data_IF_205906975820
#
_entry.id   IF_205906975820
#
_cell.length_a   1.000
_cell.length_b   1.000
_cell.length_c   1.000
_cell.angle_alpha   90.00
_cell.angle_beta   90.00
_cell.angle_gamma   90.00
#
_symmetry.space_group_name_H-M   'P 1'
#
loop_
_entity.id
_entity.type
_entity.pdbx_description
1 polymer ?
#
# COMPACT_ATOMS: atom_id res chain seq x y z
N UNK A 1 -4.51 -18.68 -1.70
CA UNK A 1 -3.12 -18.22 -1.16
C UNK A 1 -3.39 -16.78 -0.59
N UNK A 2 -3.23 -16.19 -0.05
CA UNK A 2 -3.69 -14.61 0.04
C UNK A 2 -3.27 -13.70 -0.67
N UNK A 3 -4.31 -13.06 -1.11
CA UNK A 3 -4.98 -12.10 -1.90
C UNK A 3 -4.06 -10.93 -1.63
N UNK A 4 -4.05 -9.35 -2.35
CA UNK A 4 -3.74 -8.40 -2.54
C UNK A 4 -4.70 -7.32 -1.54
N UNK A 5 -5.80 -8.16 -1.76
CA UNK A 5 -7.37 -7.39 -1.53
C UNK A 5 -7.50 -7.75 0.09
N UNK A 6 -6.82 -8.91 0.56
CA UNK A 6 -6.59 -8.51 2.08
C UNK A 6 -5.69 -8.17 2.66
N UNK A 7 -4.37 -7.16 1.98
CA UNK A 7 -3.43 -7.04 2.60
C UNK A 7 -3.61 -5.41 2.78
N UNK A 8 -3.62 -5.33 4.46
CA UNK A 8 -3.47 -3.94 4.82
C UNK A 8 -2.97 -2.29 4.48
N UNK A 9 -1.85 -3.06 3.82
CA UNK A 9 -1.12 -1.98 2.78
C UNK A 9 -1.79 -1.69 1.34
N UNK A 10 -2.54 -2.27 1.03
CA UNK A 10 -3.54 -1.90 -0.22
C UNK A 10 -4.44 -1.22 -0.04
N UNK A 11 -4.94 -0.33 -0.69
CA UNK A 11 -6.54 0.46 -0.71
C UNK A 11 -7.02 -0.03 -1.70
N UNK A 12 -8.38 0.05 -1.93
CA UNK A 12 -8.95 0.67 -3.25
C UNK A 12 -8.85 1.49 -3.98
N UNK A 13 -8.64 1.85 -5.24
CA UNK A 13 -8.00 2.70 -6.18
C UNK A 13 -9.74 3.54 -6.34
N UNK A 14 -9.13 4.88 -6.24
CA UNK A 14 -10.63 5.72 -6.05
C UNK A 14 -11.43 5.61 -7.67
N UNK A 15 -10.47 5.27 -8.53
CA UNK A 15 -11.21 5.40 -9.90
C UNK A 15 -11.91 4.04 -10.55
N UNK A 16 -11.34 2.91 -10.03
CA UNK A 16 -11.21 1.52 -10.69
C UNK A 16 -11.24 0.45 -9.60
N UNK A 17 -12.46 0.02 -8.84
CA UNK A 17 -12.62 -0.73 -7.56
C UNK A 17 -11.58 -2.11 -7.74
N UNK A 18 -11.85 -2.54 -9.21
CA UNK A 18 -10.77 -3.67 -9.26
C UNK A 18 -9.21 -3.50 -9.32
N UNK A 19 -9.09 -2.26 -8.95
CA UNK A 19 -7.33 -1.92 -8.80
C UNK A 19 -7.50 -1.37 -7.34
N UNK A 20 -6.03 -1.77 -6.93
CA UNK A 20 -5.58 -1.63 -5.41
C UNK A 20 -4.26 -0.61 -5.50
N UNK A 21 -4.40 0.43 -4.24
CA UNK A 21 -2.94 0.90 -4.24
C UNK A 21 -2.49 0.29 -3.32
N UNK A 22 -1.05 -0.11 -3.54
CA UNK A 22 -0.14 -0.77 -2.41
C UNK A 22 0.77 0.80 -1.85
N UNK A 23 0.97 0.77 -0.87
CA UNK A 23 1.56 1.55 0.65
C UNK A 23 2.96 1.07 1.00
N UNK A 24 3.09 -1.05 1.09
CA UNK A 24 3.91 -0.76 1.22
C UNK A 24 5.73 -0.30 1.07
N UNK A 25 5.76 0.16 0.23
CA UNK A 25 6.91 0.58 -0.11
C UNK A 25 7.58 2.51 0.05
N UNK A 26 8.11 1.83 1.35
CA UNK A 26 8.52 2.96 2.13
C UNK A 26 9.93 3.44 1.68
N UNK A 27 10.42 4.61 0.60
CA UNK A 27 11.74 5.47 0.52
C UNK A 27 12.15 6.28 1.22
N UNK A 28 13.37 6.51 1.68
CA UNK A 28 13.81 7.35 2.47
C UNK A 28 14.09 8.35 1.96
N UNK A 29 13.32 9.86 2.26
CA UNK A 29 13.87 10.40 1.58
C UNK A 29 15.20 11.86 1.45
N UNK A 30 15.61 12.39 1.16
CA UNK A 30 16.95 13.33 1.26
C UNK A 30 16.86 14.00 2.83
N UNK A 31 17.99 13.75 3.50
CA UNK A 31 17.86 14.16 5.09
C UNK A 31 17.97 16.03 4.49
N UNK A 32 17.04 16.86 4.37
CA UNK A 32 16.89 17.88 3.59
C UNK A 32 15.51 18.61 3.00
N UNK A 33 15.00 17.40 3.78
CA UNK A 33 13.24 17.29 3.08
C UNK A 33 12.87 17.22 4.42
N UNK A 34 11.88 18.17 5.27
CA UNK A 34 10.84 17.89 6.29
C UNK A 34 10.34 16.46 6.52
N UNK A 35 10.16 15.92 5.35
CA UNK A 35 9.11 14.45 5.50
C UNK A 35 10.34 13.48 5.66
N UNK A 36 11.00 12.59 6.24
CA UNK A 36 12.30 11.92 6.11
C UNK A 36 11.77 10.32 5.12
N UNK A 37 10.63 10.25 4.80
CA UNK A 37 9.90 9.37 3.88
C UNK A 37 8.70 9.17 3.42
N UNK A 38 9.03 8.98 2.38
CA UNK A 38 7.96 9.15 0.67
C UNK A 38 7.52 7.54 1.02
N UNK A 39 6.22 7.54 0.74
CA UNK A 39 5.12 6.26 -0.43
C UNK A 39 5.28 6.03 -1.33
N UNK A 40 5.89 5.39 -1.76
CA UNK A 40 6.18 4.84 -3.10
C UNK A 40 5.03 3.69 -3.30
N UNK A 41 4.05 4.36 -4.16
CA UNK A 41 2.38 4.09 -3.97
C UNK A 41 2.94 3.33 -6.00
N UNK A 42 2.33 1.87 -5.54
CA UNK A 42 2.14 1.17 -6.55
C UNK A 42 0.43 0.25 -7.10
N UNK A 43 0.33 0.51 -8.09
CA UNK A 43 -1.16 -0.35 -8.81
C UNK A 43 -0.87 -1.63 -8.89
N UNK A 44 -1.75 -2.50 -8.18
CA UNK A 44 -1.97 -3.81 -8.23
C UNK A 44 -3.46 -4.19 -8.31
N UNK A 45 -3.69 -5.28 -8.81
CA UNK A 45 -5.23 -6.08 -9.31
C UNK A 45 -5.00 -7.05 -7.81
N UNK A 46 -6.44 -6.20 -7.45
CA UNK A 46 -7.09 -6.88 -6.54
C UNK A 46 -7.03 -8.46 -5.85
N UNK A 47 -7.06 -8.78 -7.08
CA UNK A 47 -6.66 -10.77 -7.19
C UNK A 47 -5.50 -11.19 -7.02
N UNK A 48 -4.74 -10.20 -7.75
CA UNK A 48 -3.40 -10.75 -7.64
C UNK A 48 -2.66 -11.51 -6.03
N UNK A 49 -1.80 -12.55 -6.23
CA UNK A 49 -1.58 -13.47 -4.71
C UNK A 49 -0.38 -11.78 -4.31
N UNK A 50 -0.65 -12.20 -3.03
CA UNK A 50 -0.14 -11.27 -2.24
C UNK A 50 1.84 -11.53 -2.05
N UNK A 51 2.57 -10.56 -2.11
CA UNK A 51 3.67 -10.48 -1.75
C UNK A 51 4.34 -11.19 -0.53
N UNK A 52 5.70 -11.43 -0.23
CA UNK A 52 6.35 -11.80 0.96
C UNK A 52 5.80 -11.33 2.15
N UNK A 53 5.72 -9.49 1.92
CA UNK A 53 5.04 -8.70 2.99
C UNK A 53 4.03 -8.18 3.22
N UNK A 54 2.91 -8.98 3.17
CA UNK A 54 1.64 -9.32 3.09
C UNK A 54 1.05 -9.30 4.60
N UNK A 55 0.61 -8.56 4.81
CA UNK A 55 0.17 -8.58 6.26
C UNK A 55 -1.19 -8.15 6.53
N UNK A 56 -2.00 -8.89 6.40
CA UNK A 56 -3.65 -9.37 7.02
C UNK A 56 -3.98 -8.35 7.81
N UNK A 57 -5.34 -7.50 7.37
CA UNK A 57 -6.20 -6.26 7.88
C UNK A 57 -5.99 -4.77 6.90
N UNK A 58 -6.57 -4.58 7.68
CA UNK A 58 -6.90 -2.75 7.41
C UNK A 58 -6.55 -1.96 8.48
N UNK A 59 -5.36 -1.01 7.38
CA UNK A 59 -4.85 -0.35 8.08
C UNK A 59 -5.96 1.37 8.67
N UNK A 60 -5.97 1.20 9.94
CA UNK A 60 -6.51 2.79 10.32
C UNK A 60 -6.34 3.59 9.58
N UNK A 61 -7.80 4.52 9.39
CA UNK A 61 -7.17 6.08 8.65
C UNK A 61 -6.09 7.08 9.21
N UNK A 62 -5.58 6.91 10.14
CA UNK A 62 -4.57 7.47 10.72
C UNK A 62 -3.03 6.86 10.27
N UNK A 63 -3.35 5.24 9.76
CA UNK A 63 -1.83 5.00 9.03
C UNK A 63 -1.95 5.33 7.44
N UNK A 64 -2.76 5.23 6.86
CA UNK A 64 -2.95 5.95 5.62
C UNK A 64 -2.25 6.98 4.95
N UNK A 65 -1.99 7.87 5.54
CA UNK A 65 -1.01 9.26 5.53
C UNK A 65 0.31 9.33 5.71
#
# INVERSE_FOLDING_TARGET
>A
MPKCADCKWVMVHTVDPMKGICTNKRIKLAETQANQMAIAKHVVNMDDEACDKFEAGKMTFREMV
#
